data_IF_876367058645
#
_entry.id   IF_876367058645
#
_cell.length_a   1.000
_cell.length_b   1.000
_cell.length_c   1.000
_cell.angle_alpha   90.00
_cell.angle_beta   90.00
_cell.angle_gamma   90.00
#
_symmetry.space_group_name_H-M   'P 1'
#
loop_
_entity.id
_entity.type
_entity.pdbx_description
1 polymer ?
#
# COMPACT_ATOMS: atom_id res chain seq x y z
N UNK A 1 -5.18 -1.89 14.40
CA UNK A 1 -4.86 -2.60 13.00
C UNK A 1 -5.22 -1.34 12.08
N UNK A 2 -4.23 -0.46 11.27
CA UNK A 2 -5.00 0.54 10.91
C UNK A 2 -4.70 0.06 9.15
N UNK A 3 -5.56 -0.71 8.31
CA UNK A 3 -5.90 -0.19 7.04
C UNK A 3 -5.63 0.87 6.16
N UNK A 4 -4.04 0.58 5.32
CA UNK A 4 -3.51 1.55 4.65
C UNK A 4 -3.30 0.96 2.93
N UNK A 5 -4.24 -0.02 2.63
CA UNK A 5 -4.32 -0.74 1.22
C UNK A 5 -4.84 0.19 0.22
N UNK A 6 -5.66 1.32 0.87
CA UNK A 6 -6.02 2.24 -0.54
C UNK A 6 -5.03 3.56 -0.36
N UNK A 7 -4.33 4.29 0.52
CA UNK A 7 -3.39 4.60 0.01
C UNK A 7 -1.55 3.67 -0.26
N UNK A 8 -1.60 2.99 -0.17
CA UNK A 8 -0.49 2.09 -1.20
C UNK A 8 -0.98 2.40 -3.11
N UNK A 9 -2.13 1.60 -3.22
CA UNK A 9 -3.07 1.97 -4.23
C UNK A 9 -2.75 2.88 -4.80
N UNK A 10 -2.55 4.28 -4.40
CA UNK A 10 -2.15 5.77 -4.80
C UNK A 10 -1.09 5.53 -5.38
N UNK A 11 0.21 5.52 -4.38
CA UNK A 11 0.96 5.46 -4.28
C UNK A 11 1.54 4.61 -5.58
N UNK A 12 1.12 3.48 -5.76
CA UNK A 12 1.81 2.40 -6.88
C UNK A 12 1.39 3.09 -8.34
N UNK A 13 0.14 4.08 -8.04
CA UNK A 13 0.01 4.84 -9.49
C UNK A 13 0.78 5.46 -9.79
N UNK A 14 1.19 6.63 -8.43
CA UNK A 14 1.85 7.83 -8.87
C UNK A 14 3.77 6.93 -8.68
N UNK A 15 4.07 6.40 -8.48
CA UNK A 15 5.01 5.72 -8.53
C UNK A 15 5.04 5.03 -10.85
N UNK A 16 4.29 4.67 -10.92
CA UNK A 16 3.99 4.38 -12.49
C UNK A 16 4.34 5.32 -13.27
N UNK A 17 3.61 6.68 -13.37
CA UNK A 17 3.62 7.53 -13.68
C UNK A 17 4.97 8.44 -13.74
N UNK A 18 5.35 8.38 -12.44
CA UNK A 18 6.49 8.59 -12.62
C UNK A 18 8.10 7.78 -13.05
N UNK A 19 7.83 6.82 -13.26
CA UNK A 19 8.55 5.57 -13.91
C UNK A 19 8.30 5.87 -15.57
N UNK A 20 7.37 5.70 -15.95
CA UNK A 20 6.96 6.86 -17.03
C UNK A 20 7.65 7.45 -18.01
N UNK A 21 7.44 8.34 -17.12
CA UNK A 21 7.95 9.30 -17.07
C UNK A 21 9.58 9.68 -16.95
N UNK A 22 10.08 8.97 -16.78
CA UNK A 22 11.72 8.56 -16.10
C UNK A 22 12.35 8.14 -17.03
N UNK A 23 11.42 7.32 -18.25
CA UNK A 23 12.19 6.23 -19.51
C UNK A 23 13.58 6.80 -20.05
N UNK A 24 13.89 7.67 -20.24
CA UNK A 24 14.50 8.28 -21.04
C UNK A 24 15.77 8.57 -20.24
N UNK A 25 15.67 8.61 -18.61
CA UNK A 25 16.61 8.53 -17.67
C UNK A 25 17.38 7.17 -17.12
N UNK A 26 16.46 6.44 -17.20
CA UNK A 26 16.26 4.99 -17.04
C UNK A 26 17.39 3.88 -18.02
N UNK A 27 16.97 4.42 -19.66
CA UNK A 27 17.72 4.07 -20.51
C UNK A 27 19.13 4.55 -20.69
N UNK A 28 19.37 6.00 -19.94
CA UNK A 28 20.86 6.40 -19.77
C UNK A 28 21.51 5.39 -18.81
N UNK A 29 21.14 5.17 -17.49
CA UNK A 29 21.42 4.41 -17.10
C UNK A 29 21.77 2.86 -17.20
N UNK A 30 21.62 2.61 -18.64
CA UNK A 30 21.90 1.30 -18.87
C UNK A 30 20.85 0.32 -18.79
N UNK A 31 19.34 0.91 -18.43
CA UNK A 31 18.66 -0.28 -18.41
C UNK A 31 17.66 -0.39 -19.51
N UNK A 32 17.66 -1.51 -20.14
CA UNK A 32 17.12 -1.75 -21.46
C UNK A 32 15.30 -1.88 -21.24
N UNK A 33 15.16 -1.53 -22.56
CA UNK A 33 13.32 -1.70 -22.59
C UNK A 33 12.88 -2.97 -22.17
N UNK A 34 13.37 -4.28 -21.93
CA UNK A 34 12.83 -5.31 -21.27
C UNK A 34 12.73 -4.79 -20.43
N UNK A 35 13.23 -4.13 -19.59
CA UNK A 35 13.30 -4.29 -17.94
C UNK A 35 12.66 -2.92 -18.02
N UNK A 36 12.23 -1.34 -18.89
CA UNK A 36 11.14 -0.87 -18.26
C UNK A 36 9.91 -1.36 -19.09
N UNK A 37 9.29 -2.11 -19.47
CA UNK A 37 8.13 -3.10 -19.90
C UNK A 37 7.58 -4.59 -19.06
N UNK A 38 8.72 -4.69 -18.21
CA UNK A 38 8.39 -5.40 -17.11
C UNK A 38 8.48 -4.56 -15.72
N UNK A 39 8.75 -3.65 -15.93
CA UNK A 39 8.73 -2.75 -14.50
C UNK A 39 7.18 -1.53 -14.40
N UNK A 40 6.43 -1.68 -15.53
CA UNK A 40 5.62 -0.67 -16.31
C UNK A 40 4.58 -2.17 -15.75
N UNK A 41 4.81 -3.44 -16.31
CA UNK A 41 3.85 -4.28 -16.08
C UNK A 41 3.47 -4.81 -14.68
N UNK A 42 4.93 -4.40 -13.63
CA UNK A 42 4.75 -4.94 -12.18
C UNK A 42 4.02 -3.91 -11.62
N UNK A 43 4.21 -2.58 -11.51
CA UNK A 43 3.61 -1.78 -11.37
C UNK A 43 1.61 -1.31 -11.07
N UNK A 44 2.25 -1.95 -12.54
CA UNK A 44 0.03 -2.23 -12.65
C UNK A 44 -0.45 -3.15 -12.08
N UNK A 45 0.19 -4.44 -12.55
CA UNK A 45 -0.34 -5.39 -11.69
C UNK A 45 -0.40 -5.23 -10.42
N UNK A 46 0.52 -4.85 -9.23
CA UNK A 46 0.40 -4.65 -8.12
C UNK A 46 -0.37 -4.02 -7.21
N UNK A 47 -0.92 -2.16 -8.14
CA UNK A 47 -2.10 -1.67 -8.59
C UNK A 47 -3.14 -2.11 -8.62
N UNK A 48 -3.42 -3.01 -9.66
CA UNK A 48 -4.65 -3.27 -9.69
C UNK A 48 -4.91 -4.82 -8.50
N UNK A 49 -4.07 -5.34 -7.88
CA UNK A 49 -3.96 -5.80 -6.82
C UNK A 49 -4.38 -5.66 -5.55
N UNK A 50 -3.87 -4.27 -5.41
CA UNK A 50 -4.78 -3.33 -4.35
C UNK A 50 -6.05 -2.60 -4.66
N UNK A 51 -6.24 -2.22 -5.92
CA UNK A 51 -7.66 -1.84 -6.08
C UNK A 51 -8.79 -2.71 -5.91
N UNK A 52 -7.99 -4.23 -6.26
CA UNK A 52 -9.43 -5.12 -6.59
C UNK A 52 -9.58 -5.48 -4.84
N UNK A 53 -8.72 -5.54 -3.98
CA UNK A 53 -8.72 -5.70 -2.26
C UNK A 53 -8.05 -7.49 -2.57
N UNK A 54 -7.38 -8.35 -3.78
CA UNK A 54 -6.99 -9.17 -3.84
C UNK A 54 -5.55 -8.94 -3.05
N UNK A 55 -4.83 -8.17 -2.24
CA UNK A 55 -4.04 -8.21 -1.58
C UNK A 55 -4.23 -6.76 -0.64
N UNK A 56 -3.60 -6.55 0.39
CA UNK A 56 -3.97 -5.59 1.43
C UNK A 56 -2.61 -5.18 2.35
N UNK A 57 -2.32 -4.06 2.92
CA UNK A 57 -1.04 -3.29 3.96
C UNK A 57 -1.90 -2.53 4.99
N UNK A 58 -1.46 -3.04 5.64
CA UNK A 58 -1.74 -2.84 7.21
C UNK A 58 -0.56 -2.17 8.46
N UNK A 59 -0.84 -1.19 8.83
CA UNK A 59 0.12 -1.00 9.82
C UNK A 59 -0.83 -1.94 11.80
N UNK A 60 0.51 -2.31 11.85
CA UNK A 60 -0.13 -3.13 13.42
C UNK A 60 1.52 -2.38 14.44
N UNK A 61 0.48 -2.22 15.61
CA UNK A 61 1.41 -1.45 16.65
C UNK A 61 1.41 -3.06 17.63
N UNK A 62 2.36 -3.74 18.13
CA UNK A 62 2.43 -4.73 18.75
C UNK A 62 3.07 -4.29 20.20
N UNK A 63 2.59 -4.97 21.43
CA UNK A 63 3.08 -5.14 22.66
C UNK A 63 3.00 -6.02 23.42
N UNK A 64 3.40 -6.32 24.36
CA UNK A 64 3.49 -7.02 25.56
C UNK A 64 2.21 -6.56 26.53
N UNK A 65 1.28 -7.77 27.04
CA UNK A 65 0.54 -7.73 27.57
C UNK A 65 0.68 -6.73 29.08
N UNK A 66 -0.29 -5.93 29.47
CA UNK A 66 0.36 -4.96 30.05
C UNK A 66 0.68 -3.48 30.18
N UNK A 67 1.38 -3.37 28.48
CA UNK A 67 2.01 -2.40 27.99
C UNK A 67 1.05 -0.96 28.30
N UNK A 68 1.63 -0.37 29.10
CA UNK A 68 0.79 1.13 29.08
C UNK A 68 1.74 2.31 28.88
N UNK A 69 1.37 2.82 28.23
CA UNK A 69 2.25 4.32 27.22
C UNK A 69 1.61 5.10 26.79
N UNK A 70 1.57 6.51 27.71
CA UNK A 70 1.29 7.58 27.09
C UNK A 70 1.55 7.85 25.54
N UNK A 71 0.43 7.69 24.75
CA UNK A 71 1.35 8.10 23.30
C UNK A 71 1.38 9.70 22.97
N UNK A 72 2.58 9.78 23.00
CA UNK A 72 2.62 11.49 22.98
C UNK A 72 1.03 12.10 21.72
N UNK A 73 0.43 13.21 22.36
CA UNK A 73 -0.62 13.16 21.29
C UNK A 73 -0.77 13.63 19.83
N UNK A 74 0.41 13.09 19.63
CA UNK A 74 0.28 12.99 18.20
C UNK A 74 0.83 11.61 17.75
N UNK A 75 0.72 10.22 18.62
CA UNK A 75 0.93 9.02 18.17
C UNK A 75 -0.24 8.95 18.16
N UNK A 76 -0.65 8.15 16.65
CA UNK A 76 -2.41 7.40 16.35
C UNK A 76 -2.86 6.61 17.54
N UNK A 77 -3.57 7.41 18.13
CA UNK A 77 -4.37 6.39 18.97
C UNK A 77 -5.17 5.31 18.19
N UNK A 78 -4.72 4.33 18.65
CA UNK A 78 -5.58 2.69 17.84
C UNK A 78 -6.96 3.47 17.44
N UNK A 79 -7.45 3.88 16.65
CA UNK A 79 -9.03 4.04 15.93
C UNK A 79 -9.82 3.05 16.52
N UNK A 80 -10.07 2.99 17.36
CA UNK A 80 -10.58 1.86 18.18
C UNK A 80 -12.15 2.25 18.87
N UNK A 81 -13.14 2.41 17.02
CA UNK A 81 -14.67 2.69 17.20
C UNK A 81 -15.06 3.07 15.57
N UNK A 82 -15.13 2.31 14.68
CA UNK A 82 -16.20 2.50 13.62
C UNK A 82 -16.67 1.22 13.34
N UNK A 83 -17.56 0.43 14.34
CA UNK A 83 -18.04 -0.61 13.44
C UNK A 83 -18.33 -0.78 12.15
N UNK A 84 -17.78 -1.56 11.16
CA UNK A 84 -18.42 -2.23 10.00
C UNK A 84 -19.07 -3.94 10.50
N UNK A 85 -20.28 -3.93 10.73
CA UNK A 85 -20.83 -5.34 10.58
C UNK A 85 -19.95 -5.75 9.25
N UNK A 86 -19.86 -6.53 8.92
CA UNK A 86 -19.61 -7.50 7.82
C UNK A 86 -20.75 -8.57 7.77
N UNK A 87 -22.19 -8.29 7.72
CA UNK A 87 -23.00 -9.12 7.20
C UNK A 87 -22.86 -10.44 6.98
N UNK A 88 -23.46 -11.16 7.31
CA UNK A 88 -23.21 -12.57 6.78
C UNK A 88 -23.62 -12.41 4.75
N UNK A 89 -22.65 -13.77 4.74
CA UNK A 89 -22.90 -13.88 3.20
C UNK A 89 -21.40 -14.52 2.98
N UNK A 90 -22.17 -16.36 3.23
CA UNK A 90 -22.13 -17.61 2.50
C UNK A 90 -23.12 -18.52 3.26
N UNK A 91 -24.21 -19.05 2.50
CA UNK A 91 -24.75 -20.16 2.45
C UNK A 91 -23.70 -21.03 1.36
#
# INVERSE_FOLDING_TARGET
>A
LDDITQHYSETLARWRETFAASAERAENLGYDERFRRMWELYLAYVEAGFRERRIGDVQMLMAKPQWRATLPAGGLAPRLAAEHPVADRVQ
#
